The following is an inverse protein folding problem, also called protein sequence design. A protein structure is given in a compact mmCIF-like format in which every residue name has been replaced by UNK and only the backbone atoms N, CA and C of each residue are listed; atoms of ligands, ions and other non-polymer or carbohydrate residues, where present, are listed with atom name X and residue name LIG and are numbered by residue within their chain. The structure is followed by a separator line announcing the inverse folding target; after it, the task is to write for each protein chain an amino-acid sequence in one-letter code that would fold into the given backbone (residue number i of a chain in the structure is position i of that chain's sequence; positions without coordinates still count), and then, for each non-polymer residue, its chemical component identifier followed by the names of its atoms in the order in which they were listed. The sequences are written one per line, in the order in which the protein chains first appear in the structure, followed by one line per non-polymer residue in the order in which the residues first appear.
data_IF_749986002770
#
_entry.id   IF_749986002770
#
_cell.length_a   1.000
_cell.length_b   1.000
_cell.length_c   1.000
_cell.angle_alpha   90.00
_cell.angle_beta   90.00
_cell.angle_gamma   90.00
#
_symmetry.space_group_name_H-M   'P 1'
#
loop_
_entity.id
_entity.type
_entity.pdbx_description
1 polymer ?
#
# COMPACT_ATOMS: atom_id res chain seq x y z
N UNK A 1 31.84 20.45 -33.63
CA UNK A 1 30.65 21.20 -34.32
C UNK A 1 30.13 20.40 -35.47
N UNK A 2 29.77 19.51 -35.83
CA UNK A 2 28.57 18.86 -36.87
C UNK A 2 27.28 19.14 -36.52
N UNK A 3 26.07 19.97 -37.05
CA UNK A 3 24.64 19.97 -37.02
C UNK A 3 24.93 19.63 -38.29
N UNK A 4 23.55 18.62 -37.89
CA UNK A 4 22.42 18.01 -38.73
C UNK A 4 21.08 18.13 -38.89
N UNK A 5 20.63 18.88 -40.02
CA UNK A 5 19.51 19.44 -39.57
C UNK A 5 17.78 18.38 -40.32
N UNK A 6 17.07 18.26 -39.74
CA UNK A 6 15.33 18.36 -40.03
C UNK A 6 15.39 17.15 -40.67
N UNK A 7 14.17 16.28 -40.95
CA UNK A 7 13.01 15.72 -41.56
C UNK A 7 12.01 15.81 -40.85
N UNK A 8 10.81 16.83 -40.66
CA UNK A 8 9.42 16.67 -40.31
C UNK A 8 8.76 15.85 -41.13
N UNK A 9 7.42 14.65 -40.11
CA UNK A 9 6.72 14.13 -40.85
C UNK A 9 5.25 14.12 -39.36
N UNK A 10 4.87 15.07 -39.67
CA UNK A 10 3.55 15.27 -39.20
C UNK A 10 2.36 14.39 -39.58
N UNK A 11 1.25 14.44 -38.81
CA UNK A 11 -0.08 13.68 -39.10
C UNK A 11 0.05 12.47 -38.77
N UNK A 12 -0.93 11.23 -38.01
CA UNK A 12 -2.70 12.27 -37.97
C UNK A 12 -3.15 11.47 -37.12
N UNK A 13 -4.27 12.17 -36.62
CA UNK A 13 -5.14 12.34 -35.38
C UNK A 13 -6.03 10.67 -35.09
N UNK A 14 -6.52 10.49 -34.23
CA UNK A 14 -7.23 9.38 -33.82
C UNK A 14 -7.19 8.87 -32.23
N UNK A 15 -7.96 9.98 -32.16
CA UNK A 15 -9.16 9.91 -30.85
C UNK A 15 -10.74 8.73 -31.06
N UNK A 16 -10.54 7.63 -30.84
CA UNK A 16 -11.69 7.08 -30.81
C UNK A 16 -11.90 6.54 -28.51
N UNK A 17 -12.90 7.52 -28.12
CA UNK A 17 -13.56 6.99 -26.65
C UNK A 17 -14.24 5.68 -27.51
N UNK A 18 -13.80 4.43 -27.13
CA UNK A 18 -14.97 3.82 -26.73
C UNK A 18 -15.52 4.02 -25.68
N UNK A 19 -16.99 4.55 -25.33
CA UNK A 19 -18.00 4.50 -24.58
C UNK A 19 -18.62 3.74 -24.51
N UNK A 20 -18.71 2.28 -23.41
CA UNK A 20 -19.61 1.74 -23.52
C UNK A 20 -20.79 2.01 -22.92
N UNK A 21 -21.84 1.62 -23.58
CA UNK A 21 -23.25 1.57 -22.74
C UNK A 21 -23.56 0.57 -21.65
N UNK A 22 -24.36 1.02 -21.28
CA UNK A 22 -25.24 0.68 -19.85
C UNK A 22 -25.88 -1.10 -20.73
N UNK A 23 -25.64 -2.01 -19.81
CA UNK A 23 -26.35 -3.09 -19.78
C UNK A 23 -26.98 -3.11 -18.87
N UNK A 24 -27.77 -2.44 -18.11
CA UNK A 24 -28.76 -3.32 -17.13
C UNK A 24 -29.55 -4.42 -17.82
N UNK A 25 -29.35 -5.74 -17.02
CA UNK A 25 -29.95 -6.79 -16.88
C UNK A 25 -30.81 -6.56 -15.59
N UNK A 26 -31.80 -6.26 -16.03
CA UNK A 26 -33.17 -6.44 -14.89
C UNK A 26 -33.57 -7.46 -15.78
N UNK A 27 -34.02 -8.62 -15.02
CA UNK A 27 -35.13 -9.66 -15.49
C UNK A 27 -34.75 -10.93 -13.89
N UNK A 28 -36.10 -11.34 -13.99
CA UNK A 28 -37.30 -10.83 -13.05
C UNK A 28 -37.41 -11.74 -11.70
N UNK A 29 -38.07 -11.22 -10.87
CA UNK A 29 -38.81 -12.23 -9.86
C UNK A 29 -39.49 -13.20 -10.23
N UNK A 30 -39.39 -14.65 -9.60
CA UNK A 30 -39.99 -15.98 -9.91
C UNK A 30 -39.67 -15.93 -7.93
N UNK A 31 -40.89 -15.61 -7.55
CA UNK A 31 -41.53 -15.89 -5.93
C UNK A 31 -41.13 -17.40 -5.98
N UNK A 32 -40.41 -18.02 -4.92
CA UNK A 32 -40.14 -19.10 -4.40
C UNK A 32 -40.47 -18.92 -2.78
N UNK A 33 -41.71 -20.05 -2.55
CA UNK A 33 -42.62 -19.76 -1.24
C UNK A 33 -41.81 -20.16 -0.26
N UNK A 34 -41.97 -19.04 0.74
CA UNK A 34 -42.05 -19.54 1.91
C UNK A 34 -41.18 -20.93 2.87
N UNK A 35 -40.10 -20.53 3.02
CA UNK A 35 -39.73 -21.33 4.61
C UNK A 35 -39.25 -20.00 5.73
N UNK A 36 -39.70 -18.95 5.81
CA UNK A 36 -38.89 -18.54 7.05
C UNK A 36 -37.82 -18.85 8.18
N UNK A 37 -36.65 -19.76 7.68
CA UNK A 37 -35.59 -19.73 9.02
C UNK A 37 -35.13 -18.37 9.13
N UNK A 38 -35.02 -17.90 10.39
CA UNK A 38 -34.68 -17.04 10.53
C UNK A 38 -32.55 -17.21 10.69
N UNK A 39 -32.23 -17.36 9.64
CA UNK A 39 -30.69 -17.09 9.89
C UNK A 39 -30.09 -15.82 9.91
N UNK A 40 -30.04 -15.44 11.36
CA UNK A 40 -28.93 -14.30 12.07
C UNK A 40 -28.05 -14.13 11.32
N UNK A 41 -28.13 -13.06 10.11
CA UNK A 41 -27.05 -12.89 9.29
C UNK A 41 -26.02 -11.75 10.51
N UNK A 42 -25.14 -12.87 10.79
CA UNK A 42 -23.91 -12.09 11.59
C UNK A 42 -23.09 -11.21 10.49
N UNK A 43 -23.53 -9.67 11.07
CA UNK A 43 -23.07 -8.99 10.64
C UNK A 43 -21.35 -9.68 9.71
N UNK A 44 -21.29 -9.17 8.78
CA UNK A 44 -19.52 -9.48 7.83
C UNK A 44 -19.00 -8.23 8.50
N UNK A 45 -18.22 -8.99 9.40
CA UNK A 45 -17.06 -7.90 9.78
C UNK A 45 -16.18 -7.40 8.68
N UNK A 46 -16.43 -5.87 8.24
CA UNK A 46 -15.84 -5.56 7.17
C UNK A 46 -14.07 -5.52 8.29
N UNK A 47 -13.41 -6.63 7.69
CA UNK A 47 -12.20 -6.63 8.08
C UNK A 47 -11.04 -5.81 7.78
N UNK A 48 -11.46 -4.37 7.93
CA UNK A 48 -10.86 -3.39 8.21
C UNK A 48 -8.96 -3.66 8.39
N UNK A 49 -8.33 -4.82 7.44
CA UNK A 49 -7.15 -4.22 7.80
C UNK A 49 -6.39 -3.49 8.33
N UNK A 50 -6.71 -2.36 8.77
CA UNK A 50 -6.13 -1.44 9.52
C UNK A 50 -6.19 -1.59 11.45
N UNK A 51 -7.49 -2.57 11.48
CA UNK A 51 -8.05 -2.70 12.62
C UNK A 51 -6.93 -3.62 14.05
N UNK A 52 -5.58 -3.46 13.63
CA UNK A 52 -4.42 -4.11 14.46
C UNK A 52 -3.37 -3.83 13.99
N UNK A 53 -3.05 -2.49 13.86
CA UNK A 53 -1.94 -1.59 13.77
C UNK A 53 -1.25 -1.20 15.35
N UNK A 54 -0.31 -2.76 15.58
CA UNK A 54 0.52 -2.57 16.49
C UNK A 54 0.58 -0.99 16.76
N UNK A 55 0.43 0.35 17.53
CA UNK A 55 1.10 1.34 17.43
C UNK A 55 1.54 1.55 18.68
N UNK A 56 2.90 2.67 18.54
CA UNK A 56 2.93 3.18 19.73
C UNK A 56 4.54 4.46 19.87
N UNK A 57 5.13 5.17 20.89
CA UNK A 57 5.80 6.15 20.72
C UNK A 57 7.03 5.09 19.95
N UNK A 58 7.00 6.41 19.12
CA UNK A 58 8.23 5.23 18.12
C UNK A 58 9.70 4.52 18.44
N UNK A 59 10.30 5.21 19.91
CA UNK A 59 11.23 4.89 20.06
C UNK A 59 11.45 3.95 20.90
N UNK A 60 10.20 3.35 21.71
CA UNK A 60 9.62 2.71 22.12
C UNK A 60 9.47 1.23 21.40
N UNK A 61 8.66 1.39 20.27
CA UNK A 61 8.73 0.21 19.03
C UNK A 61 9.84 0.17 18.37
N UNK A 62 11.03 1.06 18.36
CA UNK A 62 11.93 0.61 17.40
C UNK A 62 13.27 -0.03 18.60
N UNK A 63 12.92 0.54 20.05
CA UNK A 63 13.84 -0.25 20.81
C UNK A 63 13.18 -1.44 20.99
N UNK A 64 12.05 -2.07 21.12
CA UNK A 64 11.62 -3.42 20.77
C UNK A 64 11.98 -4.23 20.03
N UNK A 65 11.67 -3.61 18.32
CA UNK A 65 12.39 -4.44 17.15
C UNK A 65 13.83 -4.66 17.34
N UNK A 66 14.45 -3.61 18.12
CA UNK A 66 15.85 -4.03 17.89
C UNK A 66 16.21 -4.69 18.37
N UNK A 67 15.75 -5.00 20.42
CA UNK A 67 15.62 -5.81 21.40
C UNK A 67 15.32 -7.44 20.70
N UNK A 68 14.25 -7.78 20.53
CA UNK A 68 14.08 -8.94 19.36
C UNK A 68 14.13 -9.24 18.35
N UNK A 69 14.15 -8.64 17.73
CA UNK A 69 14.98 -9.05 16.25
C UNK A 69 16.08 -8.60 15.88
N UNK A 70 16.60 -7.70 16.19
CA UNK A 70 18.02 -6.95 16.06
C UNK A 70 17.60 -6.40 14.77
N UNK A 71 16.34 -5.32 14.41
CA UNK A 71 15.95 -5.13 13.55
C UNK A 71 16.54 -3.71 13.57
N UNK A 72 16.84 -2.71 12.39
CA UNK A 72 17.45 -1.27 12.95
C UNK A 72 17.06 -0.41 11.53
N UNK A 73 16.38 0.86 11.56
CA UNK A 73 16.46 1.32 10.02
C UNK A 73 17.46 1.83 9.06
N UNK A 74 16.73 1.17 8.15
CA UNK A 74 17.36 0.37 6.77
C UNK A 74 17.07 1.72 5.41
N UNK A 75 15.90 2.23 5.52
CA UNK A 75 15.24 2.93 4.41
C UNK A 75 14.26 4.12 5.16
N UNK A 76 14.10 5.63 4.89
CA UNK A 76 13.12 6.00 5.51
C UNK A 76 12.50 6.76 3.94
N UNK A 77 11.02 6.89 4.18
CA UNK A 77 10.20 7.42 2.84
C UNK A 77 9.35 8.71 3.05
N UNK A 78 9.22 9.80 2.34
CA UNK A 78 7.99 10.40 3.25
C UNK A 78 6.90 10.25 2.64
N UNK A 79 5.61 9.99 2.84
CA UNK A 79 4.31 9.72 2.47
C UNK A 79 4.17 10.63 2.29
N UNK A 80 4.00 12.13 2.98
CA UNK A 80 3.35 13.18 3.19
C UNK A 80 3.32 13.98 4.08
N UNK A 81 2.82 15.29 4.15
CA UNK A 81 3.66 16.48 5.12
C UNK A 81 3.42 16.11 6.59
N UNK A 82 3.01 14.56 6.79
CA UNK A 82 2.09 14.72 8.02
C UNK A 82 2.35 13.16 8.81
N UNK A 83 3.47 12.36 7.52
CA UNK A 83 4.14 10.88 7.70
C UNK A 83 5.23 10.81 6.96
N UNK A 84 5.88 9.49 7.54
CA UNK A 84 7.00 8.81 6.95
C UNK A 84 6.81 7.62 7.09
N UNK A 85 7.19 6.52 6.13
CA UNK A 85 7.46 5.33 6.33
C UNK A 85 8.96 4.88 6.60
N UNK A 86 9.03 4.15 7.42
CA UNK A 86 10.44 3.17 7.65
C UNK A 86 10.38 2.36 7.42
N UNK A 87 11.69 1.53 7.09
CA UNK A 87 11.82 -0.02 6.95
C UNK A 87 12.97 -0.55 7.42
N UNK A 88 12.96 -1.16 8.97
CA UNK A 88 13.72 -1.42 9.92
C UNK A 88 14.22 -2.79 9.05
N UNK A 89 15.52 -3.51 9.27
CA UNK A 89 15.70 -4.66 8.98
C UNK A 89 17.06 -5.47 9.94
N UNK A 90 17.57 -6.64 9.51
CA UNK A 90 18.41 -7.25 10.83
C UNK A 90 19.19 -7.84 9.54
N UNK A 91 20.08 -8.31 10.16
CA UNK A 91 21.09 -8.86 9.64
C UNK A 91 20.94 -10.16 9.10
N UNK A 92 19.94 -11.22 9.78
CA UNK A 92 19.62 -12.00 9.18
C UNK A 92 18.16 -12.14 8.54
N UNK A 93 17.89 -11.13 7.67
CA UNK A 93 16.56 -11.22 6.80
C UNK A 93 15.10 -10.79 7.56
N UNK A 94 14.90 -10.15 9.27
CA UNK A 94 13.93 -10.07 9.63
C UNK A 94 13.82 -8.67 9.27
N UNK A 95 12.50 -8.33 9.23
CA UNK A 95 11.95 -6.86 8.73
C UNK A 95 10.83 -6.60 9.36
N UNK A 96 10.60 -5.30 9.45
CA UNK A 96 9.34 -4.34 9.92
C UNK A 96 9.07 -3.51 9.47
N UNK A 97 7.97 -2.62 8.79
CA UNK A 97 7.34 -1.65 8.37
C UNK A 97 6.95 -0.61 9.44
N UNK A 98 6.93 0.53 9.24
CA UNK A 98 7.15 1.39 10.43
C UNK A 98 6.06 2.47 9.33
N UNK A 99 4.92 3.14 9.82
CA UNK A 99 4.32 4.74 9.52
C UNK A 99 4.52 5.12 10.78
N UNK A 100 5.24 6.46 10.71
CA UNK A 100 4.78 7.39 11.73
C UNK A 100 4.29 8.57 11.53
N UNK A 101 3.73 9.18 12.46
CA UNK A 101 2.95 10.50 12.46
C UNK A 101 3.70 11.59 13.10
N UNK A 102 3.63 12.71 12.73
CA UNK A 102 4.16 13.83 13.38
C UNK A 102 3.95 14.08 14.94
N UNK A 103 3.13 13.17 15.12
CA UNK A 103 2.81 12.95 16.47
C UNK A 103 3.49 12.07 17.41
N UNK A 104 4.72 11.71 16.69
CA UNK A 104 6.05 10.64 17.35
C UNK A 104 5.36 9.54 16.91
N UNK A 105 4.23 9.01 16.64
CA UNK A 105 3.36 7.85 16.71
C UNK A 105 3.74 7.01 16.00
N UNK A 106 4.24 5.60 15.99
CA UNK A 106 4.37 4.80 15.39
C UNK A 106 3.77 3.61 14.97
N UNK A 107 3.32 3.11 13.85
CA UNK A 107 2.26 1.67 13.92
C UNK A 107 2.80 1.00 12.89
N UNK A 108 2.69 -0.30 13.44
CA UNK A 108 3.25 -1.65 12.62
C UNK A 108 2.31 -1.93 11.11
N UNK A 109 3.01 -1.72 10.14
CA UNK A 109 2.23 -1.95 9.07
C UNK A 109 2.26 -2.92 8.21
N UNK A 110 3.35 -3.87 8.51
CA UNK A 110 3.69 -5.12 7.83
C UNK A 110 5.24 -5.41 8.63
N UNK A 111 5.10 -6.55 8.65
CA UNK A 111 6.72 -7.59 8.92
C UNK A 111 6.89 -8.63 8.56
N UNK A 112 7.72 -9.45 8.09
CA UNK A 112 7.93 -10.76 8.10
C UNK A 112 9.49 -10.96 8.13
N UNK A 113 9.79 -12.00 7.47
CA UNK A 113 11.36 -12.70 7.13
C UNK A 113 11.92 -12.76 5.69
N UNK A 114 13.25 -12.85 5.33
CA UNK A 114 13.69 -13.00 3.99
C UNK A 114 13.83 -11.59 3.52
N UNK A 115 13.96 -10.64 3.82
CA UNK A 115 14.39 -9.65 3.33
C UNK A 115 15.67 -9.48 2.37
N UNK A 116 15.39 -9.06 0.98
CA UNK A 116 16.61 -8.79 0.23
C UNK A 116 16.80 -7.32 -0.36
N UNK A 117 18.07 -7.05 -0.46
CA UNK A 117 17.90 -5.75 -1.18
C UNK A 117 18.74 -5.64 -2.40
N UNK A 118 18.19 -5.48 -3.11
CA UNK A 118 19.17 -5.52 -4.49
C UNK A 118 20.09 -4.36 -5.22
N UNK A 119 19.79 -3.66 -4.19
CA UNK A 119 20.25 -1.95 -4.66
C UNK A 119 19.44 -1.08 -3.71
N UNK A 120 20.11 -0.33 -2.82
CA UNK A 120 19.92 0.96 -2.22
C UNK A 120 19.96 2.14 -2.79
N UNK A 121 19.03 2.66 -3.71
CA UNK A 121 18.94 4.02 -4.62
C UNK A 121 18.43 4.72 -3.80
N UNK A 122 18.81 5.87 -3.13
CA UNK A 122 18.45 7.13 -2.41
C UNK A 122 17.88 7.86 -3.81
N UNK A 123 16.95 8.80 -3.29
CA UNK A 123 16.29 9.50 -4.70
C UNK A 123 17.04 10.38 -5.04
N UNK A 124 17.31 10.86 -6.21
CA UNK A 124 18.02 11.87 -6.87
C UNK A 124 17.84 13.23 -6.58
N UNK A 125 16.61 13.49 -6.37
CA UNK A 125 15.73 14.60 -6.39
C UNK A 125 15.11 14.60 -5.03
N UNK A 126 15.42 14.17 -3.86
CA UNK A 126 15.17 14.30 -2.64
C UNK A 126 15.18 15.13 -1.61
#
# INVERSE_FOLDING_TARGET
MARIPLLISALAAGAMLAVSPLASATSPEDESAAETVGVAETPALNANMLGMAMCGERDAVVAELSQQFNETPMAVGQVDGSSVVEILVSANGSWTILATGTDGKSCIVSAGEGFESNQLVRGVDA
#
